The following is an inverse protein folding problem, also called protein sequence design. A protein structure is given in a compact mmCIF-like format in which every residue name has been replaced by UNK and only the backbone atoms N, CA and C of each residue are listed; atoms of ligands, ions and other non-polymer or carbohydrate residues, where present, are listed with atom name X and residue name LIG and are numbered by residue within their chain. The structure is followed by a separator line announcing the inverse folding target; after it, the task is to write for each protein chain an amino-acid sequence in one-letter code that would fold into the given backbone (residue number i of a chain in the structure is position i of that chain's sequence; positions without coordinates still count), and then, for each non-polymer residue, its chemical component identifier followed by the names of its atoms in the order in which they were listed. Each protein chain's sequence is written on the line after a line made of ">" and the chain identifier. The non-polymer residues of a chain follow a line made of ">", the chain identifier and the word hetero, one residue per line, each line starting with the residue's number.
data_IF_834572680250
#
_entry.id   IF_834572680250
#
_cell.length_a   1.000
_cell.length_b   1.000
_cell.length_c   1.000
_cell.angle_alpha   90.00
_cell.angle_beta   90.00
_cell.angle_gamma   90.00
#
_symmetry.space_group_name_H-M   'P 1'
#
loop_
_entity.id
_entity.type
_entity.pdbx_description
1 polymer ?
#
# COMPACT_ATOMS: atom_id res chain seq x y z
N UNK A 1 3.24 70.63 8.64
CA UNK A 1 2.20 69.72 8.02
C UNK A 1 2.94 68.96 6.49
N UNK A 2 3.21 69.48 5.35
CA UNK A 2 3.87 68.66 4.78
C UNK A 2 4.83 67.92 4.48
N UNK A 3 6.05 68.10 5.55
CA UNK A 3 7.31 67.74 6.08
C UNK A 3 6.77 66.16 6.58
N UNK A 4 5.44 66.41 7.64
CA UNK A 4 5.20 65.16 8.42
C UNK A 4 4.52 63.92 7.27
N UNK A 5 3.57 64.27 6.52
CA UNK A 5 3.11 63.45 5.59
C UNK A 5 4.50 62.68 4.69
N UNK A 6 5.61 63.78 4.48
CA UNK A 6 6.44 63.29 3.74
C UNK A 6 7.41 61.72 4.40
N UNK A 7 6.81 62.08 6.09
CA UNK A 7 7.88 61.03 6.87
C UNK A 7 6.89 59.55 7.13
N UNK A 8 5.84 59.84 6.88
CA UNK A 8 4.52 58.93 6.76
C UNK A 8 4.62 58.08 5.56
N UNK A 9 5.10 58.57 4.86
CA UNK A 9 4.88 58.10 3.14
C UNK A 9 6.92 57.42 3.10
N UNK A 10 7.44 58.04 3.55
CA UNK A 10 8.60 56.68 3.87
C UNK A 10 8.32 56.21 4.43
N UNK A 11 8.00 56.36 5.53
CA UNK A 11 8.10 55.23 6.71
C UNK A 11 6.81 53.89 6.58
N UNK A 12 5.87 53.86 5.54
CA UNK A 12 4.77 53.42 4.96
C UNK A 12 5.74 52.42 3.57
N UNK A 13 6.90 53.32 2.97
CA UNK A 13 7.50 52.67 2.15
C UNK A 13 8.35 51.37 2.52
N UNK A 14 9.13 51.41 3.23
CA UNK A 14 10.18 50.43 4.32
C UNK A 14 8.99 49.25 4.97
N UNK A 15 7.86 49.08 4.77
CA UNK A 15 6.92 47.91 5.63
C UNK A 15 6.53 47.17 4.40
N UNK A 16 7.47 47.70 3.02
CA UNK A 16 6.86 46.54 1.94
C UNK A 16 7.76 45.79 1.85
N UNK A 17 9.29 46.36 1.65
CA UNK A 17 10.34 45.43 1.53
C UNK A 17 10.37 44.51 2.21
N UNK A 18 9.96 43.71 3.46
CA UNK A 18 10.26 42.83 4.44
C UNK A 18 9.64 41.89 4.32
N UNK A 19 8.87 41.31 2.94
CA UNK A 19 8.60 39.93 3.01
C UNK A 19 9.19 38.66 2.85
N UNK A 20 9.26 38.31 4.21
CA UNK A 20 9.75 36.81 4.11
C UNK A 20 9.17 35.85 3.98
N UNK A 21 9.54 35.25 3.10
CA UNK A 21 8.66 33.99 2.13
C UNK A 21 8.84 32.79 3.08
N UNK A 22 10.44 32.73 3.05
CA UNK A 22 10.78 31.71 4.15
C UNK A 22 10.36 31.00 5.77
N UNK A 23 9.38 32.35 6.13
CA UNK A 23 8.95 31.80 7.26
C UNK A 23 7.55 31.18 7.14
N UNK A 24 6.91 30.88 5.82
CA UNK A 24 5.93 30.21 5.94
C UNK A 24 5.88 28.45 5.32
N UNK A 25 7.47 28.79 4.17
CA UNK A 25 8.00 27.61 4.17
C UNK A 25 8.74 26.44 5.09
N UNK A 26 7.77 26.10 6.26
CA UNK A 26 8.62 25.20 7.09
C UNK A 26 8.40 23.80 6.45
N UNK A 27 9.53 23.19 6.42
CA UNK A 27 9.11 21.70 5.69
C UNK A 27 8.89 20.77 6.85
N UNK A 28 7.93 19.75 6.84
CA UNK A 28 7.77 19.46 7.81
C UNK A 28 8.43 18.76 8.45
N UNK A 29 8.97 18.58 10.00
CA UNK A 29 9.85 18.03 11.05
C UNK A 29 9.60 16.65 10.90
N UNK A 30 9.96 15.56 10.47
CA UNK A 30 9.64 14.49 10.72
C UNK A 30 9.01 13.62 9.63
N UNK A 31 8.56 14.30 8.33
CA UNK A 31 8.18 13.75 7.32
C UNK A 31 9.52 13.93 6.57
N UNK A 32 9.45 12.51 5.41
CA UNK A 32 10.20 12.45 4.12
C UNK A 32 9.32 13.43 3.04
N UNK A 33 10.10 14.53 3.44
CA UNK A 33 9.49 15.16 1.03
C UNK A 33 9.99 13.89 0.13
N UNK A 34 9.06 13.80 -0.41
CA UNK A 34 9.40 12.76 -1.63
C UNK A 34 10.57 13.29 -2.37
N UNK A 35 11.01 14.24 -2.03
CA UNK A 35 12.00 15.12 -3.09
C UNK A 35 13.08 14.81 -2.52
N UNK A 36 13.73 14.29 -1.16
CA UNK A 36 15.32 14.30 -0.91
C UNK A 36 15.31 12.77 0.47
N UNK A 37 15.56 11.89 0.12
CA UNK A 37 17.21 11.48 0.53
C UNK A 37 17.53 10.28 -0.26
N UNK A 38 16.90 9.67 -1.29
CA UNK A 38 17.67 8.66 -1.56
C UNK A 38 17.73 8.59 -3.36
N UNK A 39 18.66 7.25 -3.76
CA UNK A 39 18.87 7.69 -5.34
C UNK A 39 17.71 6.44 -5.42
N UNK A 40 17.08 6.58 -6.65
CA UNK A 40 15.60 6.54 -6.93
C UNK A 40 15.91 5.15 -6.84
N UNK A 41 16.99 4.32 -6.90
CA UNK A 41 16.80 2.53 -7.13
C UNK A 41 16.58 2.28 -5.28
N UNK A 42 17.30 3.11 -4.84
CA UNK A 42 17.19 2.77 -3.59
C UNK A 42 15.94 3.25 -2.61
N UNK A 43 14.69 3.93 -3.45
CA UNK A 43 13.84 4.40 -3.80
C UNK A 43 12.63 2.99 -3.40
N UNK A 44 12.77 2.41 -4.86
CA UNK A 44 12.34 1.26 -5.83
C UNK A 44 12.95 -0.03 -4.67
N UNK A 45 13.84 -0.16 -4.16
CA UNK A 45 14.23 -0.95 -3.37
C UNK A 45 13.60 -1.16 -1.77
N UNK A 46 13.00 0.22 -1.05
CA UNK A 46 12.82 0.59 0.02
C UNK A 46 11.22 0.13 -0.31
N UNK A 47 10.53 0.50 -1.25
CA UNK A 47 8.76 0.58 -1.93
C UNK A 47 8.79 -1.47 -2.13
N UNK A 48 9.49 -1.76 -2.52
CA UNK A 48 9.69 -3.11 -2.83
C UNK A 48 10.11 -4.04 -1.07
N UNK A 49 10.58 -3.41 -0.25
CA UNK A 49 11.21 -3.92 0.98
C UNK A 49 9.89 -3.87 2.08
N UNK A 50 8.78 -2.95 1.96
CA UNK A 50 7.64 -2.67 2.22
C UNK A 50 6.57 -3.45 2.19
N UNK A 51 6.26 -4.08 0.01
CA UNK A 51 5.49 -5.09 -0.35
C UNK A 51 5.70 -6.07 0.50
N UNK A 52 7.35 -6.93 0.76
CA UNK A 52 7.73 -7.79 1.64
C UNK A 52 6.99 -7.77 3.05
N UNK A 53 7.34 -6.61 3.72
CA UNK A 53 6.58 -6.59 4.75
C UNK A 53 5.32 -6.86 5.35
N UNK A 54 3.93 -7.00 4.45
CA UNK A 54 3.32 -7.31 4.01
C UNK A 54 2.84 -9.20 4.30
N UNK A 55 3.82 -9.81 4.46
CA UNK A 55 3.94 -11.34 4.79
C UNK A 55 4.38 -11.23 6.05
N UNK A 56 5.00 -10.23 6.56
CA UNK A 56 5.44 -10.27 8.04
C UNK A 56 4.80 -9.91 9.64
N UNK A 57 3.73 -9.79 8.71
CA UNK A 57 2.48 -9.08 10.22
C UNK A 57 2.16 -10.36 10.66
N UNK A 58 2.35 -10.84 11.58
CA UNK A 58 1.94 -12.49 11.74
C UNK A 58 0.13 -12.87 12.18
N UNK A 59 -0.33 -11.14 12.42
CA UNK A 59 -1.70 -10.99 12.87
C UNK A 59 -2.84 -11.25 11.48
N UNK A 60 -2.36 -10.80 10.86
CA UNK A 60 -2.92 -10.71 9.17
C UNK A 60 -2.39 -12.14 8.27
N UNK A 61 -1.31 -12.96 8.65
CA UNK A 61 -1.00 -14.28 7.68
C UNK A 61 -0.95 -15.48 8.42
N UNK A 62 -0.90 -14.99 9.81
CA UNK A 62 -0.98 -16.42 10.99
C UNK A 62 -1.30 -16.60 12.12
N UNK A 63 -2.44 -15.48 12.31
CA UNK A 63 -2.74 -15.32 13.39
C UNK A 63 -4.52 -14.94 13.67
N UNK A 64 -4.67 -14.11 14.47
CA UNK A 64 -6.16 -14.25 14.28
C UNK A 64 -7.17 -13.94 13.57
N UNK A 65 -6.70 -12.88 13.23
CA UNK A 65 -7.29 -11.87 12.53
C UNK A 65 -7.73 -13.18 11.09
N UNK A 66 -6.20 -13.82 10.44
CA UNK A 66 -6.46 -14.39 9.40
C UNK A 66 -7.65 -15.74 9.30
N UNK A 67 -7.50 -16.09 10.44
CA UNK A 67 -8.21 -17.54 11.41
C UNK A 67 -9.45 -17.37 10.99
N UNK A 68 -9.85 -16.06 11.23
CA UNK A 68 -11.29 -15.39 11.66
C UNK A 68 -11.74 -15.53 10.01
N UNK A 69 -11.40 -15.67 9.08
CA UNK A 69 -11.83 -15.96 7.59
C UNK A 69 -11.32 -17.06 6.99
N UNK A 70 -10.38 -17.82 7.37
CA UNK A 70 -9.54 -18.94 6.74
C UNK A 70 -9.33 -20.12 7.82
N UNK A 71 -9.95 -20.27 8.98
CA UNK A 71 -9.59 -21.28 9.97
C UNK A 71 -10.90 -21.32 10.26
N UNK A 72 -11.69 -21.04 10.91
CA UNK A 72 -12.82 -20.99 12.16
C UNK A 72 -14.21 -21.05 10.70
N UNK A 73 -14.42 -20.64 9.94
CA UNK A 73 -15.29 -21.66 9.07
C UNK A 73 -15.44 -22.99 8.87
N UNK A 74 -13.94 -23.66 8.86
CA UNK A 74 -14.01 -25.26 8.50
C UNK A 74 -14.25 -25.71 10.19
N UNK A 75 -13.81 -27.10 9.93
CA UNK A 75 -14.43 -28.22 11.02
C UNK A 75 -13.37 -28.32 11.87
N UNK A 76 -12.25 -28.48 12.02
CA UNK A 76 -11.22 -28.67 12.66
C UNK A 76 -10.67 -27.69 13.39
N UNK A 77 -11.60 -26.47 14.36
CA UNK A 77 -11.68 -25.60 15.45
C UNK A 77 -13.05 -25.69 16.12
N UNK A 78 -12.38 -25.71 17.58
CA UNK A 78 -13.88 -25.44 17.89
C UNK A 78 -13.30 -24.40 19.14
N UNK A 79 -14.61 -23.30 19.09
CA UNK A 79 -14.42 -22.39 19.26
C UNK A 79 -14.33 -21.94 21.26
N UNK A 80 -13.69 -21.75 21.50
CA UNK A 80 -13.82 -21.53 23.26
C UNK A 80 -13.45 -20.47 23.81
N UNK A 81 -14.28 -19.28 23.25
CA UNK A 81 -14.14 -17.49 23.66
C UNK A 81 -15.83 -17.23 23.94
N UNK A 82 -15.27 -15.53 25.00
CA UNK A 82 -16.02 -14.85 24.58
C UNK A 82 -16.62 -13.23 23.58
N UNK A 83 -15.45 -13.60 22.99
CA UNK A 83 -15.02 -12.39 21.89
C UNK A 83 -16.22 -13.07 20.57
N UNK A 84 -16.89 -11.74 20.58
CA UNK A 84 -18.59 -11.63 19.16
C UNK A 84 -17.95 -11.95 18.00
N UNK A 85 -16.46 -11.28 17.47
CA UNK A 85 -16.01 -11.15 16.80
C UNK A 85 -15.71 -12.34 16.26
N UNK A 86 -15.01 -13.63 16.81
CA UNK A 86 -14.57 -15.28 16.30
C UNK A 86 -15.82 -15.99 16.51
N UNK A 87 -16.95 -15.34 17.48
CA UNK A 87 -18.04 -16.28 17.62
C UNK A 87 -18.95 -16.11 16.53
N UNK A 88 -19.18 -14.81 15.78
CA UNK A 88 -19.92 -14.64 14.11
C UNK A 88 -18.80 -15.52 13.32
N UNK A 89 -17.32 -14.99 13.08
CA UNK A 89 -17.19 -15.84 11.87
C UNK A 89 -17.30 -17.61 12.28
N UNK A 90 -17.15 -18.09 13.42
CA UNK A 90 -16.72 -19.34 13.60
C UNK A 90 -18.88 -19.93 13.55
N UNK A 91 -19.72 -19.17 13.51
CA UNK A 91 -21.27 -19.52 13.47
C UNK A 91 -21.96 -19.39 12.15
N UNK A 92 -20.64 -18.60 11.39
CA UNK A 92 -21.10 -18.10 9.96
C UNK A 92 -21.92 -16.48 10.11
N UNK A 93 -22.14 -15.97 10.92
CA UNK A 93 -22.91 -15.19 11.31
C UNK A 93 -22.31 -13.90 11.25
N UNK A 94 -21.37 -13.58 10.32
CA UNK A 94 -20.72 -12.51 9.37
C UNK A 94 -21.50 -11.55 9.82
N UNK A 95 -20.84 -9.80 10.62
CA UNK A 95 -21.83 -8.84 10.39
C UNK A 95 -20.94 -7.76 10.32
N UNK A 96 -21.17 -6.60 9.45
CA UNK A 96 -20.14 -5.36 8.93
C UNK A 96 -19.70 -5.27 9.92
N UNK A 97 -20.03 -5.17 11.48
CA UNK A 97 -18.98 -4.29 12.36
C UNK A 97 -18.05 -5.50 12.64
N UNK A 98 -17.41 -6.98 12.26
CA UNK A 98 -16.72 -7.78 12.29
C UNK A 98 -15.34 -6.93 12.36
N UNK A 99 -14.89 -6.31 13.57
CA UNK A 99 -13.49 -5.57 12.92
C UNK A 99 -12.59 -6.45 12.64
N UNK A 100 -12.50 -7.74 12.54
CA UNK A 100 -11.11 -8.75 12.08
C UNK A 100 -11.28 -8.73 10.44
N UNK A 101 -12.49 -8.93 10.29
CA UNK A 101 -12.68 -8.70 8.66
C UNK A 101 -12.81 -7.28 7.86
N UNK A 102 -13.14 -5.93 8.69
CA UNK A 102 -13.18 -5.21 7.84
C UNK A 102 -11.19 -4.69 8.06
N UNK A 103 -10.45 -4.80 9.23
CA UNK A 103 -9.13 -4.90 9.20
C UNK A 103 -8.42 -5.75 7.87
N UNK A 104 -8.83 -6.92 7.77
CA UNK A 104 -8.41 -7.66 6.48
C UNK A 104 -8.68 -7.09 5.54
N UNK A 105 -9.55 -6.69 4.91
CA UNK A 105 -10.06 -5.76 4.13
C UNK A 105 -9.11 -5.06 3.77
N UNK A 106 -8.94 -3.79 4.74
CA UNK A 106 -8.27 -2.25 4.49
C UNK A 106 -7.29 -3.00 4.35
N UNK A 107 -6.02 -3.68 4.87
CA UNK A 107 -4.98 -3.89 5.44
C UNK A 107 -4.88 -4.53 3.33
N UNK A 108 -5.36 -5.81 2.69
CA UNK A 108 -5.45 -5.99 1.44
C UNK A 108 -5.53 -4.96 0.87
N UNK A 109 -5.95 -4.11 0.58
CA UNK A 109 -6.21 -3.01 -0.42
C UNK A 109 -4.78 -2.36 0.27
N UNK A 110 -4.55 -2.23 1.06
CA UNK A 110 -3.19 -1.34 1.38
C UNK A 110 -1.79 -1.91 1.12
N UNK A 111 -1.77 -3.15 1.05
CA UNK A 111 -0.79 -4.02 0.42
C UNK A 111 -0.63 -3.57 -1.04
N UNK A 112 -1.99 -4.32 -1.30
CA UNK A 112 -1.82 -4.02 -3.02
C UNK A 112 -1.79 -2.41 -3.66
N UNK A 113 -2.05 -1.42 -2.91
CA UNK A 113 -1.46 -0.43 -3.27
C UNK A 113 0.36 -0.18 -3.19
N UNK A 114 0.89 -0.62 -2.16
CA UNK A 114 1.93 -0.31 -1.81
C UNK A 114 3.04 -1.45 -2.85
N UNK A 115 2.15 -2.59 -3.81
CA UNK A 115 2.73 -3.07 -4.59
C UNK A 115 2.56 -2.21 -6.38
N UNK A 116 1.32 -1.26 -5.98
CA UNK A 116 1.06 -0.43 -7.16
C UNK A 116 2.12 0.85 -7.22
N UNK A 117 2.46 0.73 -5.69
CA UNK A 117 4.00 1.97 -6.04
C UNK A 117 4.62 1.66 -6.31
N UNK A 118 5.18 0.35 -5.94
CA UNK A 118 6.71 -0.16 -6.96
C UNK A 118 6.15 0.25 -8.44
N UNK A 119 5.08 -0.23 -9.26
CA UNK A 119 5.07 -0.29 -10.46
C UNK A 119 5.04 0.85 -11.14
N UNK A 120 4.27 2.06 -10.09
CA UNK A 120 5.09 3.46 -10.71
C UNK A 120 5.77 4.10 -10.25
N UNK A 121 6.70 3.74 -9.78
CA UNK A 121 8.44 3.79 -9.61
C UNK A 121 9.03 3.32 -10.65
N UNK A 122 8.53 2.64 -11.24
CA UNK A 122 9.53 1.72 -11.80
C UNK A 122 8.86 1.89 -13.14
N UNK A 123 7.58 2.29 -13.36
CA UNK A 123 6.91 2.47 -15.47
C UNK A 123 8.09 3.18 -16.22
N UNK A 124 8.38 3.68 -15.76
CA UNK A 124 9.66 4.44 -17.12
C UNK A 124 11.00 4.04 -17.13
N UNK A 125 11.22 2.63 -16.52
CA UNK A 125 12.38 2.29 -16.44
C UNK A 125 11.79 0.25 -17.28
N UNK A 126 13.28 0.26 -18.08
CA UNK A 126 13.41 -0.59 -19.19
C UNK A 126 14.52 -1.24 -19.21
N UNK A 127 15.22 -1.67 -17.50
CA UNK A 127 16.18 -2.58 -17.63
C UNK A 127 15.56 -3.91 -16.93
N UNK A 128 16.36 -4.94 -16.62
CA UNK A 128 16.39 -6.28 -15.75
C UNK A 128 16.24 -5.89 -14.44
N UNK A 129 16.89 -4.77 -14.01
CA UNK A 129 16.63 -4.62 -12.75
C UNK A 129 15.29 -4.08 -12.30
N UNK A 130 14.52 -3.28 -12.64
CA UNK A 130 13.58 -2.79 -12.88
C UNK A 130 12.29 -4.16 -13.40
N UNK A 131 12.74 -4.31 -14.41
CA UNK A 131 11.85 -5.80 -14.55
C UNK A 131 11.55 -6.59 -13.13
N UNK A 132 13.13 -7.29 -12.51
CA UNK A 132 13.33 -7.69 -11.50
C UNK A 132 11.99 -7.10 -10.60
N UNK A 133 11.79 -5.56 -9.80
CA UNK A 133 11.37 -4.81 -8.95
C UNK A 133 9.91 -5.37 -9.59
N UNK A 134 9.47 -4.68 -10.59
CA UNK A 134 8.02 -4.94 -11.72
C UNK A 134 7.55 -6.79 -10.85
N UNK A 135 8.51 -8.14 -11.39
CA UNK A 135 8.11 -8.95 -11.21
C UNK A 135 7.76 -9.27 -9.36
N UNK A 136 8.65 -8.69 -8.78
CA UNK A 136 8.34 -8.87 -6.81
C UNK A 136 7.10 -8.08 -6.43
N UNK A 137 6.59 -7.01 -7.05
CA UNK A 137 5.44 -6.54 -6.89
C UNK A 137 4.20 -6.96 -7.44
N UNK A 138 4.25 -7.18 -9.10
CA UNK A 138 3.31 -8.28 -9.19
C UNK A 138 2.77 -9.34 -9.17
N UNK A 139 3.67 -10.58 -8.16
CA UNK A 139 3.95 -10.99 -7.60
C UNK A 139 3.06 -11.48 -6.29
N UNK A 140 3.37 -10.37 -5.53
CA UNK A 140 2.31 -9.50 -4.17
C UNK A 140 1.02 -9.10 -4.48
N UNK A 141 0.80 -8.09 -5.45
CA UNK A 141 -0.52 -7.92 -5.84
C UNK A 141 -1.49 -8.88 -6.40
N UNK A 142 -1.52 -10.32 -7.40
CA UNK A 142 -1.64 -11.06 -7.17
C UNK A 142 -1.74 -12.00 -6.56
N UNK A 143 -0.94 -11.95 -5.52
CA UNK A 143 -1.60 -12.81 -4.08
C UNK A 143 -2.70 -12.63 -3.26
N UNK A 144 -2.52 -11.01 -2.79
CA UNK A 144 -3.45 -10.16 -2.15
C UNK A 144 -4.54 -9.69 -2.66
N UNK A 145 -5.04 -10.05 -4.07
CA UNK A 145 -5.90 -10.20 -5.02
C UNK A 145 -7.11 -11.28 -5.12
N UNK A 146 -5.81 -12.47 -4.97
CA UNK A 146 -6.44 -13.56 -5.56
C UNK A 146 -7.01 -14.09 -3.69
N UNK A 147 -6.24 -13.64 -2.54
CA UNK A 147 -6.66 -13.75 -1.48
C UNK A 147 -8.12 -12.91 -0.74
N UNK A 148 -8.15 -11.87 -1.34
CA UNK A 148 -9.34 -11.15 -1.17
C UNK A 148 -10.58 -11.67 -1.89
N UNK A 149 -10.36 -12.11 -3.20
CA UNK A 149 -11.56 -12.75 -4.26
C UNK A 149 -11.96 -13.95 -3.03
N UNK A 150 -10.60 -14.98 -2.29
CA UNK A 150 -10.93 -16.14 -1.68
C UNK A 150 -12.22 -15.96 -0.73
N UNK A 151 -11.76 -14.70 -0.13
CA UNK A 151 -12.75 -14.11 1.77
C UNK A 151 -13.84 -13.81 1.24
N UNK A 152 -14.20 -12.42 -0.08
CA UNK A 152 -14.81 -11.66 -0.11
C UNK A 152 -15.61 -12.02 -1.11
N UNK A 153 -15.23 -12.71 -2.12
CA UNK A 153 -15.90 -13.01 -3.40
C UNK A 153 -15.82 -11.87 -4.54
N UNK A 154 -16.65 -11.22 -4.99
CA UNK A 154 -16.26 -9.87 -6.14
C UNK A 154 -15.93 -8.71 -4.93
N UNK A 155 -14.96 -8.53 -5.62
CA UNK A 155 -14.27 -6.86 -4.81
C UNK A 155 -13.52 -6.43 -5.82
N UNK A 156 -13.24 -4.94 -5.46
CA UNK A 156 -12.35 -4.29 -6.32
C UNK A 156 -11.50 -4.54 -6.98
N UNK A 157 -10.96 -4.81 -8.38
CA UNK A 157 -10.05 -4.54 -8.76
C UNK A 157 -8.84 -3.11 -8.57
N UNK A 158 -7.96 -3.22 -8.15
CA UNK A 158 -6.75 -2.02 -7.95
C UNK A 158 -5.37 -2.51 -8.46
N UNK A 159 -5.32 -2.10 -9.64
CA UNK A 159 -4.29 -2.28 -10.59
C UNK A 159 -3.24 -0.90 -10.98
N UNK A 160 -3.38 0.04 -10.38
CA UNK A 160 -2.71 1.23 -10.06
C UNK A 160 -2.63 1.73 -8.58
N UNK A 161 -2.00 3.13 -8.85
CA UNK A 161 -2.21 4.25 -7.45
C UNK A 161 -3.19 4.81 -7.75
N UNK A 162 -4.80 4.59 -6.55
CA UNK A 162 -5.53 5.41 -6.97
C UNK A 162 -5.65 7.05 -7.29
N UNK A 163 -6.30 7.71 -8.60
CA UNK A 163 -6.13 9.26 -8.16
C UNK A 163 -7.48 9.81 -7.33
N UNK A 164 -7.68 10.95 -7.63
CA UNK A 164 -8.11 11.38 -6.78
C UNK A 164 -9.90 11.10 -6.31
N UNK A 165 -10.20 11.05 -7.80
CA UNK A 165 -11.87 10.58 -8.12
C UNK A 165 -11.92 9.09 -7.79
N UNK A 166 -10.83 8.24 -7.60
CA UNK A 166 -11.04 6.63 -7.68
C UNK A 166 -11.46 5.97 -6.43
N UNK A 167 -11.71 6.82 -5.26
CA UNK A 167 -11.88 6.35 -4.51
C UNK A 167 -13.36 5.34 -4.18
N UNK A 168 -14.28 5.58 -4.86
CA UNK A 168 -15.55 5.00 -5.01
C UNK A 168 -15.79 4.57 -6.17
N UNK A 169 -15.42 2.79 -6.59
CA UNK A 169 -15.44 2.71 -7.73
C UNK A 169 -16.15 1.02 -7.32
N UNK A 170 -17.35 0.69 -8.33
CA UNK A 170 -17.69 -0.45 -7.94
C UNK A 170 -16.97 -1.72 -8.23
N UNK A 171 -17.37 -3.05 -7.57
CA UNK A 171 -16.94 -3.69 -7.42
C UNK A 171 -16.58 -4.93 -9.48
N UNK A 172 -15.83 -5.33 -9.10
CA UNK A 172 -15.50 -5.66 -10.61
C UNK A 172 -15.52 -7.43 -10.99
N UNK A 173 -16.38 -7.97 -12.07
CA UNK A 173 -16.50 -9.29 -11.84
C UNK A 173 -14.80 -10.32 -11.74
N UNK A 174 -15.70 -11.18 -11.18
CA UNK A 174 -14.92 -12.55 -11.00
C UNK A 174 -13.48 -12.66 -11.70
N UNK A 175 -13.62 -12.78 -13.14
CA UNK A 175 -13.38 -12.96 -14.19
C UNK A 175 -11.72 -11.77 -14.49
N UNK A 176 -12.52 -10.40 -14.39
CA UNK A 176 -11.05 -9.31 -14.05
C UNK A 176 -10.24 -9.78 -13.35
N UNK A 177 -10.86 -10.27 -12.23
CA UNK A 177 -9.91 -10.09 -11.13
C UNK A 177 -8.60 -11.49 -11.42
N UNK A 178 -9.39 -12.37 -11.38
CA UNK A 178 -8.74 -13.72 -12.34
C UNK A 178 -7.65 -13.22 -13.27
N UNK A 179 -7.99 -12.70 -14.02
CA UNK A 179 -7.09 -12.06 -15.18
C UNK A 179 -6.33 -11.46 -15.01
N UNK A 180 -6.15 -10.67 -14.26
CA UNK A 180 -5.31 -9.60 -13.14
C UNK A 180 -4.28 -10.63 -12.58
N UNK A 181 -4.57 -11.29 -12.31
CA UNK A 181 -3.79 -12.32 -10.98
C UNK A 181 -2.85 -12.96 -12.12
N UNK A 182 -3.69 -14.10 -12.75
CA UNK A 182 -3.29 -14.66 -13.61
C UNK A 182 -1.85 -14.07 -14.61
N UNK A 183 -2.26 -12.43 -15.06
CA UNK A 183 -0.79 -11.77 -15.92
C UNK A 183 -0.01 -10.99 -14.64
N UNK A 184 -0.15 -11.12 -13.73
CA UNK A 184 0.35 -10.72 -12.66
C UNK A 184 2.02 -12.09 -12.60
N UNK A 185 1.17 -12.95 -12.41
CA UNK A 185 1.34 -14.16 -11.81
C UNK A 185 2.79 -14.72 -13.12
N UNK A 186 2.28 -14.61 -14.37
CA UNK A 186 2.84 -14.85 -15.32
C UNK A 186 4.24 -14.26 -15.77
N UNK A 187 3.92 -12.57 -15.73
CA UNK A 187 4.70 -11.90 -15.60
C UNK A 187 6.03 -12.10 -14.20
N UNK A 188 5.44 -12.49 -13.27
CA UNK A 188 6.37 -12.89 -12.22
C UNK A 188 7.08 -13.95 -12.53
N UNK A 189 6.41 -14.95 -12.97
CA UNK A 189 7.31 -16.39 -13.71
C UNK A 189 9.02 -16.22 -14.60
N UNK A 190 8.02 -15.01 -15.80
CA UNK A 190 9.47 -14.58 -16.41
C UNK A 190 10.54 -14.05 -16.20
N UNK A 191 10.24 -12.98 -14.98
CA UNK A 191 11.07 -12.20 -14.56
C UNK A 191 11.64 -12.36 -13.14
N UNK A 192 10.59 -13.37 -12.38
CA UNK A 192 11.77 -13.82 -10.99
C UNK A 192 12.70 -15.13 -11.57
N UNK A 193 14.08 -14.72 -10.50
CA UNK A 193 14.96 -15.80 -10.48
C UNK A 193 14.25 -16.89 -10.06
N UNK A 194 15.38 -18.05 -10.20
CA UNK A 194 14.53 -19.70 -9.63
C UNK A 194 15.17 -18.98 -8.04
N UNK A 195 14.97 -19.91 -6.99
CA UNK A 195 15.82 -19.93 -5.63
C UNK A 195 17.59 -19.94 -5.99
N UNK A 196 18.04 -20.87 -6.81
CA UNK A 196 19.28 -21.03 -6.92
C UNK A 196 19.79 -19.65 -7.60
N UNK A 197 19.17 -19.30 -8.96
CA UNK A 197 19.53 -18.07 -9.34
C UNK A 197 19.69 -16.95 -8.08
N UNK A 198 18.75 -16.94 -7.12
CA UNK A 198 18.90 -15.81 -6.47
C UNK A 198 20.05 -15.49 -5.72
N UNK A 199 20.48 -17.09 -5.18
CA UNK A 199 21.91 -17.21 -4.21
C UNK A 199 21.21 -16.79 -2.63
N UNK A 200 22.14 -17.37 -2.07
CA UNK A 200 22.06 -16.96 -0.53
C UNK A 200 22.14 -16.19 0.14
N UNK A 201 22.83 -15.39 -0.33
CA UNK A 201 23.33 -13.56 0.14
C UNK A 201 22.24 -12.72 -0.12
N UNK A 202 21.33 -13.18 -1.07
CA UNK A 202 19.83 -12.17 -1.22
C UNK A 202 19.01 -12.48 -0.09
N UNK A 203 18.83 -14.06 0.47
CA UNK A 203 17.57 -14.12 1.45
C UNK A 203 17.47 -12.97 2.59
N UNK A 204 16.75 -12.53 2.86
CA UNK A 204 16.62 -11.89 3.77
C UNK A 204 15.89 -12.94 4.78
N UNK A 205 17.08 -12.67 5.86
CA UNK A 205 17.15 -14.01 7.70
C UNK A 205 16.39 -13.15 8.39
#
# INVERSE_FOLDING_TARGET
>A
MKQIKTYIMALAGTCILGSCSDFLDVTPQGELTTDLYFSQEERINEAVSRVYSSINWRFFRLGTMYFTTHEFPSDDVRMNTADANFLTAYNFQYDPNNVYVERLWERWYQYINDCNQVLELTKDYDDETAALYNAQARFFRAYWHFDLMNVFGEVVLRDHVPAENEYNIPKSSEEDIYRLVISDLEYAIEHLPTRQEWGEENLVV
#
